data_IF_727713004980
#
_entry.id   IF_727713004980
#
_cell.length_a   1.000
_cell.length_b   1.000
_cell.length_c   1.000
_cell.angle_alpha   90.00
_cell.angle_beta   90.00
_cell.angle_gamma   90.00
#
_symmetry.space_group_name_H-M   'P 1'
#
loop_
_entity.id
_entity.type
_entity.pdbx_description
1 polymer ?
#
# COMPACT_ATOMS: atom_id res chain seq x y z
N UNK A 1 -63.99 2.66 -64.33
CA UNK A 1 -62.50 1.36 -64.60
C UNK A 1 -61.01 2.24 -64.20
N UNK A 2 -60.63 3.51 -64.93
CA UNK A 2 -59.70 3.95 -64.58
C UNK A 2 -59.10 4.54 -63.30
N UNK A 3 -60.22 5.32 -62.27
CA UNK A 3 -59.88 5.64 -61.29
C UNK A 3 -59.68 5.02 -60.55
N UNK A 4 -60.66 3.35 -60.06
CA UNK A 4 -60.91 2.46 -59.09
C UNK A 4 -58.87 1.35 -59.39
N UNK A 5 -58.33 1.72 -60.21
CA UNK A 5 -57.36 0.99 -60.60
C UNK A 5 -55.71 2.05 -60.06
N UNK A 6 -56.34 3.44 -60.30
CA UNK A 6 -55.34 4.55 -59.73
C UNK A 6 -55.73 4.25 -58.19
N UNK A 7 -56.83 4.14 -57.95
CA UNK A 7 -56.75 4.24 -56.31
C UNK A 7 -56.35 3.11 -55.36
N UNK A 8 -56.35 1.99 -55.92
CA UNK A 8 -55.99 0.62 -55.70
C UNK A 8 -54.43 0.92 -55.82
N UNK A 9 -53.82 1.42 -56.61
CA UNK A 9 -52.19 2.08 -56.43
C UNK A 9 -52.07 2.71 -55.49
N UNK A 10 -52.61 3.97 -55.31
CA UNK A 10 -52.26 4.81 -54.36
C UNK A 10 -52.28 4.03 -52.96
N UNK A 11 -53.37 2.95 -52.69
CA UNK A 11 -53.76 2.46 -51.32
C UNK A 11 -52.64 1.42 -51.46
N UNK A 12 -51.98 0.82 -52.00
CA UNK A 12 -51.02 -0.11 -52.14
C UNK A 12 -49.66 0.73 -51.95
N UNK A 13 -49.32 1.68 -52.52
CA UNK A 13 -48.56 2.51 -51.97
C UNK A 13 -48.34 3.02 -50.52
N UNK A 14 -48.90 3.75 -50.11
CA UNK A 14 -49.32 4.21 -48.69
C UNK A 14 -49.35 2.89 -47.76
N UNK A 15 -49.74 1.86 -48.14
CA UNK A 15 -49.29 0.50 -47.20
C UNK A 15 -47.98 -0.06 -47.10
N UNK A 16 -47.15 0.49 -48.34
CA UNK A 16 -45.99 -0.23 -48.48
C UNK A 16 -45.18 1.06 -47.90
N UNK A 17 -45.34 2.03 -47.44
CA UNK A 17 -44.60 3.16 -47.12
C UNK A 17 -44.80 3.59 -45.33
N UNK A 18 -45.92 2.73 -45.03
CA UNK A 18 -46.22 2.32 -43.51
C UNK A 18 -45.37 0.97 -43.01
N UNK A 19 -45.11 0.34 -43.79
CA UNK A 19 -44.34 -0.64 -43.08
C UNK A 19 -42.96 -0.93 -43.11
N UNK A 20 -42.66 0.24 -44.24
CA UNK A 20 -40.93 0.53 -44.05
C UNK A 20 -40.81 1.31 -42.91
N UNK A 21 -41.58 2.50 -42.65
CA UNK A 21 -41.66 2.90 -41.50
C UNK A 21 -41.99 2.14 -39.66
N UNK A 22 -42.91 1.46 -40.28
CA UNK A 22 -42.95 0.45 -39.02
C UNK A 22 -41.10 0.00 -39.06
N UNK A 23 -40.71 -0.66 -39.91
CA UNK A 23 -39.49 -1.50 -40.03
C UNK A 23 -38.07 -0.59 -39.30
N UNK A 24 -38.08 0.69 -40.15
CA UNK A 24 -37.26 1.67 -39.54
C UNK A 24 -37.17 2.03 -37.73
N UNK A 25 -38.44 2.74 -37.34
CA UNK A 25 -38.71 2.48 -35.97
C UNK A 25 -38.24 1.58 -35.02
N UNK A 26 -38.47 -0.12 -35.23
CA UNK A 26 -38.21 -1.15 -34.63
C UNK A 26 -36.36 -1.81 -34.86
N UNK A 27 -35.68 -0.86 -35.99
CA UNK A 27 -34.52 -0.74 -35.82
C UNK A 27 -34.44 0.32 -35.07
N UNK A 28 -34.37 0.99 -34.98
CA UNK A 28 -33.93 2.40 -34.33
C UNK A 28 -34.04 1.95 -32.90
N UNK A 29 -35.62 1.57 -32.20
CA UNK A 29 -35.75 0.86 -30.97
C UNK A 29 -34.65 -0.49 -30.37
N UNK A 30 -34.31 -1.12 -31.85
CA UNK A 30 -33.38 -2.27 -31.31
C UNK A 30 -31.69 -1.90 -31.22
N UNK A 31 -31.71 -0.74 -32.04
CA UNK A 31 -29.99 0.24 -31.68
C UNK A 31 -29.84 0.66 -30.43
N UNK A 32 -31.29 1.57 -30.25
CA UNK A 32 -31.01 1.99 -28.99
C UNK A 32 -30.97 0.95 -27.52
N UNK A 33 -31.68 -0.04 -27.79
CA UNK A 33 -31.64 -1.11 -26.48
C UNK A 33 -29.99 -1.70 -26.67
N UNK A 34 -29.43 -1.78 -27.64
CA UNK A 34 -28.11 -2.25 -27.90
C UNK A 34 -26.96 -1.15 -27.50
N UNK A 35 -27.29 -0.31 -27.70
CA UNK A 35 -26.60 1.02 -27.00
C UNK A 35 -26.43 0.63 -25.54
N UNK A 36 -27.73 0.87 -25.09
CA UNK A 36 -27.68 0.91 -23.61
C UNK A 36 -27.18 0.00 -22.92
N UNK A 37 -27.22 -1.35 -23.52
CA UNK A 37 -26.80 -2.47 -23.05
C UNK A 37 -25.58 -2.62 -22.97
N UNK A 38 -24.73 -2.01 -24.07
CA UNK A 38 -22.92 -1.71 -24.31
C UNK A 38 -22.71 -0.73 -23.29
N UNK A 39 -23.55 0.68 -22.61
CA UNK A 39 -23.36 1.21 -21.65
C UNK A 39 -23.17 0.98 -20.12
N UNK A 40 -24.46 -0.06 -20.41
CA UNK A 40 -24.24 -0.67 -18.48
C UNK A 40 -23.28 -2.03 -18.17
N UNK A 41 -22.89 -2.56 -19.40
CA UNK A 41 -21.72 -3.46 -19.36
C UNK A 41 -20.15 -2.87 -19.61
N UNK A 42 -19.88 -1.63 -20.24
CA UNK A 42 -19.29 -0.64 -19.81
C UNK A 42 -18.90 -0.35 -18.51
N UNK A 43 -20.15 0.47 -17.99
CA UNK A 43 -20.33 0.79 -16.43
C UNK A 43 -20.07 -0.13 -15.50
N UNK A 44 -20.48 -1.32 -15.87
CA UNK A 44 -20.06 -2.85 -14.93
C UNK A 44 -18.82 -2.86 -14.83
N UNK A 45 -17.99 -2.98 -15.81
CA UNK A 45 -16.55 -3.35 -16.22
C UNK A 45 -15.18 -2.28 -15.46
N UNK A 46 -16.07 -1.18 -15.70
CA UNK A 46 -15.60 0.13 -15.10
C UNK A 46 -15.48 0.55 -13.36
N UNK A 47 -16.76 0.02 -13.08
CA UNK A 47 -16.76 -0.30 -11.39
C UNK A 47 -15.98 -1.28 -10.85
N UNK A 48 -15.87 -2.78 -11.79
CA UNK A 48 -15.23 -3.80 -11.17
C UNK A 48 -13.42 -3.12 -11.20
N UNK A 49 -13.01 -2.41 -12.38
CA UNK A 49 -11.66 -1.96 -12.57
C UNK A 49 -11.31 -1.06 -11.58
N UNK A 50 -12.34 0.20 -10.40
CA UNK A 50 -12.08 0.89 -9.83
C UNK A 50 -12.56 0.55 -8.35
N UNK A 51 -12.97 -1.24 -7.83
CA UNK A 51 -12.91 -1.80 -6.88
C UNK A 51 -11.85 -2.66 -6.09
N UNK A 52 -11.17 -2.49 -5.37
CA UNK A 52 -9.83 -3.08 -4.86
C UNK A 52 -10.02 -4.57 -4.84
N UNK A 53 -9.78 -5.30 -5.41
CA UNK A 53 -9.59 -6.65 -4.67
C UNK A 53 -9.69 -6.90 -3.11
N UNK A 54 -11.30 -7.15 -2.88
CA UNK A 54 -11.69 -7.29 -1.10
C UNK A 54 -10.76 -8.90 -1.23
N UNK A 55 -9.08 -8.39 -0.37
CA UNK A 55 -8.28 -9.22 0.18
C UNK A 55 -8.67 -9.77 1.35
N UNK A 56 -9.55 -11.10 1.13
CA UNK A 56 -10.13 -11.45 2.38
C UNK A 56 -9.04 -12.62 3.28
N UNK A 57 -7.94 -11.24 3.88
CA UNK A 57 -7.07 -12.01 4.55
C UNK A 57 -7.31 -12.05 6.16
N UNK A 58 -7.68 -13.04 7.13
CA UNK A 58 -7.84 -12.94 8.30
C UNK A 58 -6.92 -12.46 9.08
N UNK A 59 -6.41 -11.21 9.27
CA UNK A 59 -5.85 -10.87 10.73
C UNK A 59 -6.13 -10.75 11.63
N UNK A 60 -7.35 -11.46 12.11
CA UNK A 60 -8.26 -11.69 12.68
C UNK A 60 -7.98 -12.74 13.97
N UNK A 61 -7.11 -12.36 15.00
CA UNK A 61 -7.39 -13.65 16.46
C UNK A 61 -7.94 -13.35 17.38
N UNK A 62 -9.21 -14.51 17.73
CA UNK A 62 -9.90 -13.99 19.03
C UNK A 62 -10.51 -12.71 19.03
N UNK A 63 -10.42 -12.06 17.84
CA UNK A 63 -11.54 -10.54 17.95
C UNK A 63 -10.09 -9.63 17.99
N UNK A 64 -9.34 -10.01 17.77
CA UNK A 64 -8.12 -8.53 17.76
C UNK A 64 -7.47 -8.64 16.47
N UNK A 65 -7.52 -7.51 15.83
CA UNK A 65 -6.72 -7.00 14.49
C UNK A 65 -5.57 -6.63 15.12
N UNK A 66 -4.39 -7.69 14.21
CA UNK A 66 -3.02 -7.66 14.77
C UNK A 66 -2.09 -7.24 13.34
N UNK A 67 -1.49 -5.88 13.22
CA UNK A 67 -0.12 -5.48 12.36
C UNK A 67 0.82 -7.01 12.07
N UNK A 68 1.25 -6.48 10.89
CA UNK A 68 2.61 -7.57 10.76
C UNK A 68 3.85 -7.08 11.52
N UNK A 69 3.95 -8.01 12.32
CA UNK A 69 5.43 -7.89 13.32
C UNK A 69 6.26 -8.54 12.64
N UNK A 70 6.37 -9.94 11.93
CA UNK A 70 7.28 -10.53 11.53
C UNK A 70 6.49 -11.65 10.33
N UNK A 71 7.47 -12.36 9.74
CA UNK A 71 6.49 -13.59 8.79
C UNK A 71 7.60 -14.90 9.38
N UNK A 72 6.76 -15.66 9.03
CA UNK A 72 7.31 -17.22 9.51
C UNK A 72 7.52 -17.67 7.61
N UNK A 73 8.62 -17.55 7.38
CA UNK A 73 9.25 -18.07 6.75
C UNK A 73 10.97 -19.01 7.06
N UNK A 74 11.11 -19.86 6.44
CA UNK A 74 12.59 -20.55 6.22
C UNK A 74 13.38 -19.57 5.40
N UNK A 75 13.00 -18.64 4.84
CA UNK A 75 14.33 -17.62 4.11
C UNK A 75 15.26 -16.51 4.93
N UNK A 76 16.35 -17.04 5.12
CA UNK A 76 16.98 -15.71 5.70
C UNK A 76 16.90 -14.57 5.23
N UNK A 77 15.78 -13.86 5.10
CA UNK A 77 15.29 -12.91 5.08
C UNK A 77 14.88 -11.64 6.22
N UNK A 78 15.70 -10.78 6.04
CA UNK A 78 15.06 -9.43 7.13
C UNK A 78 14.44 -8.34 6.55
N UNK A 79 13.80 -7.88 6.76
CA UNK A 79 13.37 -6.46 6.74
C UNK A 79 14.05 -5.04 7.42
N UNK A 80 14.87 -4.31 6.60
CA UNK A 80 15.34 -2.79 7.76
C UNK A 80 14.29 -2.25 7.43
N UNK A 81 14.05 -1.41 8.14
CA UNK A 81 12.83 0.23 8.21
C UNK A 81 13.50 1.23 8.83
N UNK A 82 12.98 1.91 7.99
CA UNK A 82 13.58 3.63 8.51
C UNK A 82 11.95 4.10 8.52
N UNK A 83 12.23 4.94 10.15
CA UNK A 83 10.17 5.72 10.46
C UNK A 83 11.16 7.34 10.04
N UNK A 84 10.57 7.82 9.12
CA UNK A 84 10.89 9.12 8.84
C UNK A 84 9.94 10.15 9.29
N UNK A 85 9.77 10.94 10.77
CA UNK A 85 9.18 12.29 11.02
C UNK A 85 9.76 13.04 11.52
N UNK A 86 11.07 13.42 11.45
CA UNK A 86 11.91 14.35 12.04
C UNK A 86 13.51 14.20 11.47
N UNK A 87 13.95 15.52 10.56
CA UNK A 87 15.58 15.66 10.18
C UNK A 87 15.57 14.76 9.15
N UNK A 88 16.63 15.13 8.10
CA UNK A 88 16.90 14.82 7.10
C UNK A 88 18.43 14.54 6.74
N UNK A 89 19.52 15.39 7.84
CA UNK A 89 21.00 15.68 7.41
C UNK A 89 21.04 14.30 7.22
N UNK A 90 21.17 13.09 7.46
CA UNK A 90 21.75 12.23 7.03
C UNK A 90 21.12 10.66 6.21
N UNK A 91 19.65 11.60 5.76
CA UNK A 91 19.26 10.89 4.68
C UNK A 91 19.87 10.29 3.54
N UNK A 92 21.20 11.49 2.90
CA UNK A 92 21.75 11.23 2.29
C UNK A 92 22.60 10.28 2.08
N UNK A 93 23.80 10.20 3.44
CA UNK A 93 24.25 9.28 4.44
C UNK A 93 23.81 8.19 4.24
N UNK A 94 22.78 8.18 4.35
CA UNK A 94 21.84 6.27 4.72
C UNK A 94 22.02 5.49 3.17
N UNK A 95 21.05 6.51 2.03
CA UNK A 95 20.81 6.02 0.91
C UNK A 95 22.20 5.54 0.49
N UNK A 96 23.75 6.56 0.60
CA UNK A 96 25.10 6.27 -0.21
C UNK A 96 24.85 4.64 0.40
N UNK A 97 25.36 4.95 1.97
CA UNK A 97 25.74 3.49 2.65
C UNK A 97 24.83 2.42 2.08
N UNK A 98 23.10 2.53 1.97
CA UNK A 98 22.21 1.33 1.49
C UNK A 98 22.92 0.91 -0.09
N UNK A 99 23.05 1.82 -0.98
CA UNK A 99 23.71 1.87 -2.55
C UNK A 99 25.07 0.80 -2.49
N UNK A 100 26.03 1.45 -1.56
CA UNK A 100 27.41 0.66 -1.51
C UNK A 100 27.10 -0.97 -1.21
N UNK A 101 26.06 -1.28 -0.22
CA UNK A 101 25.49 -3.09 0.37
C UNK A 101 24.21 -3.30 -1.23
N UNK A 102 24.42 -2.52 -1.90
CA UNK A 102 23.12 -3.13 -2.84
C UNK A 102 22.38 -3.51 -2.48
N UNK A 103 21.44 -2.99 -1.04
CA UNK A 103 20.44 -3.55 -0.52
C UNK A 103 19.24 -2.24 -0.69
N UNK A 104 18.03 -2.94 -0.62
CA UNK A 104 16.70 -2.63 -0.99
C UNK A 104 15.85 -2.53 0.88
N UNK A 105 14.85 -1.22 0.93
CA UNK A 105 14.84 -1.05 2.53
C UNK A 105 13.50 -0.29 2.67
N UNK A 106 12.54 -0.77 3.27
CA UNK A 106 11.36 0.73 3.66
C UNK A 106 11.59 1.90 4.28
N UNK A 107 11.21 2.88 3.91
CA UNK A 107 11.19 4.73 4.52
C UNK A 107 9.83 4.64 5.06
N UNK A 108 9.21 4.35 6.42
CA UNK A 108 7.80 5.02 6.69
C UNK A 108 7.44 7.12 7.04
N UNK A 109 6.70 7.25 6.39
CA UNK A 109 7.11 9.25 6.68
C UNK A 109 5.88 9.64 6.82
N UNK A 110 6.23 10.54 7.78
CA UNK A 110 4.98 11.40 8.16
C UNK A 110 4.58 12.27 7.22
N UNK A 111 3.87 12.92 7.10
CA UNK A 111 3.28 14.07 6.26
C UNK A 111 4.09 15.24 6.02
N UNK A 112 4.55 15.91 7.45
CA UNK A 112 5.23 17.06 7.41
C UNK A 112 7.01 16.33 6.93
N UNK A 113 6.98 15.62 7.26
CA UNK A 113 8.19 14.67 6.51
C UNK A 113 8.17 15.07 4.89
N UNK A 114 7.70 14.10 4.07
CA UNK A 114 7.15 14.39 2.62
C UNK A 114 7.13 16.06 2.18
N UNK A 115 6.10 16.80 2.79
CA UNK A 115 6.56 18.19 2.37
C UNK A 115 7.45 18.80 2.83
N UNK A 116 8.20 18.78 4.05
CA UNK A 116 9.56 19.11 4.63
C UNK A 116 10.61 18.63 2.96
N UNK A 117 10.64 17.85 2.84
CA UNK A 117 11.53 17.18 2.36
C UNK A 117 11.69 16.20 0.89
N UNK A 118 10.43 16.84 0.23
CA UNK A 118 10.16 16.21 -0.97
C UNK A 118 11.38 15.38 -1.77
N UNK A 119 12.34 15.74 -2.23
CA UNK A 119 13.65 15.47 -3.12
C UNK A 119 13.94 14.51 -2.35
N UNK A 120 13.94 14.24 -1.15
CA UNK A 120 14.38 12.92 -0.86
C UNK A 120 13.53 12.10 -0.63
N UNK A 121 12.56 12.28 -0.57
CA UNK A 121 10.68 11.48 -1.05
C UNK A 121 11.24 11.00 -2.36
N UNK A 122 11.52 11.46 -3.65
CA UNK A 122 11.59 11.30 -4.79
C UNK A 122 13.10 10.40 -4.78
N UNK A 123 14.21 10.90 -4.07
CA UNK A 123 15.18 10.13 -4.36
C UNK A 123 15.65 8.48 -3.62
N UNK A 124 14.48 8.52 -2.11
CA UNK A 124 14.17 7.30 -1.98
C UNK A 124 13.95 6.38 -3.02
N UNK A 125 12.77 6.23 -3.49
CA UNK A 125 11.98 5.91 -4.67
C UNK A 125 12.91 5.74 -5.45
N UNK A 126 13.54 6.38 -5.82
CA UNK A 126 14.59 6.41 -7.64
C UNK A 126 15.45 5.66 -7.37
N UNK A 127 15.90 5.18 -5.46
CA UNK A 127 17.00 4.24 -5.50
C UNK A 127 16.21 3.44 -5.56
N UNK A 128 15.00 3.11 -5.51
CA UNK A 128 14.10 1.32 -5.25
C UNK A 128 13.90 1.26 -3.96
N UNK A 129 13.83 2.12 -3.33
CA UNK A 129 13.29 1.97 -2.01
C UNK A 129 12.28 1.48 -1.67
N UNK A 130 11.09 1.25 -0.50
CA UNK A 130 9.66 1.46 -0.72
C UNK A 130 9.14 2.63 0.47
N UNK A 131 8.29 3.24 -0.08
CA UNK A 131 7.54 4.60 0.47
C UNK A 131 6.35 3.42 1.04
N UNK A 132 6.46 4.08 2.85
CA UNK A 132 5.56 3.17 3.83
C UNK A 132 4.69 4.76 4.39
N UNK A 133 3.36 4.83 4.73
CA UNK A 133 2.92 5.76 5.16
C UNK A 133 3.36 5.88 7.23
N UNK A 134 3.80 6.93 7.18
CA UNK A 134 3.44 6.95 8.92
C UNK A 134 2.98 7.77 9.01
N UNK A 135 1.75 8.03 9.20
CA UNK A 135 0.75 8.91 9.57
C UNK A 135 1.32 10.88 8.97
N UNK A 136 -0.28 11.49 9.18
CA UNK A 136 0.25 12.58 8.80
C UNK A 136 0.83 13.57 10.03
N UNK A 137 0.01 13.96 10.63
CA UNK A 137 0.88 14.33 12.21
C UNK A 137 1.06 13.47 13.12
N UNK A 138 1.65 12.22 13.38
CA UNK A 138 2.20 11.40 13.82
C UNK A 138 1.55 11.46 15.34
N UNK A 139 0.32 11.10 15.19
CA UNK A 139 -0.85 11.37 16.25
C UNK A 139 -1.14 9.93 17.19
N UNK A 140 -1.06 9.81 18.34
CA UNK A 140 -1.59 8.31 18.74
C UNK A 140 -2.98 7.93 18.51
N UNK A 141 -2.90 6.90 16.90
CA UNK A 141 -4.24 6.70 16.33
C UNK A 141 -5.06 5.79 16.79
N UNK A 142 -4.51 5.28 18.43
CA UNK A 142 -5.81 4.44 18.95
C UNK A 142 -6.70 5.82 19.85
N UNK A 143 -6.44 6.80 20.03
CA UNK A 143 -6.85 8.28 20.18
C UNK A 143 -7.97 9.17 19.67
N UNK A 144 -7.82 8.77 18.67
CA UNK A 144 -8.83 9.95 17.87
C UNK A 144 -9.79 8.54 16.73
N UNK A 145 -10.57 9.55 15.99
CA UNK A 145 -11.46 8.90 15.97
C UNK A 145 -11.35 8.45 13.85
N UNK A 146 -12.23 7.22 13.77
CA UNK A 146 -11.86 6.73 12.42
C UNK A 146 -11.95 7.56 11.32
N UNK A 147 -13.23 8.67 11.11
CA UNK A 147 -12.67 9.77 9.98
C UNK A 147 -11.10 10.51 10.42
N UNK A 148 -11.13 10.82 11.75
CA UNK A 148 -9.03 11.32 11.38
C UNK A 148 -8.45 10.42 11.43
N UNK A 149 -8.38 9.04 12.08
CA UNK A 149 -7.59 7.96 11.05
C UNK A 149 -7.39 7.91 9.64
N UNK A 150 -8.52 7.76 9.51
CA UNK A 150 -8.47 7.64 7.90
C UNK A 150 -8.07 8.97 7.47
N UNK A 151 -8.56 10.41 7.67
CA UNK A 151 -7.44 11.69 7.10
C UNK A 151 -6.11 11.55 7.01
N UNK A 152 -5.54 10.79 8.89
CA UNK A 152 -3.78 11.21 8.83
C UNK A 152 -3.38 9.76 7.91
N UNK A 153 -4.44 8.92 7.16
CA UNK A 153 -3.41 8.07 6.09
C UNK A 153 -3.87 8.59 5.25
N UNK A 154 -4.96 9.07 4.41
CA UNK A 154 -5.29 9.47 3.00
C UNK A 154 -4.35 10.79 2.62
N UNK A 155 -4.16 11.34 3.45
CA UNK A 155 -3.38 12.79 3.20
C UNK A 155 -2.33 12.73 3.21
N UNK A 156 -1.62 11.77 3.71
CA UNK A 156 0.22 11.21 3.31
C UNK A 156 -0.06 10.40 2.24
N UNK A 157 -1.17 9.40 1.92
CA UNK A 157 -1.22 8.74 0.79
C UNK A 157 -1.34 10.04 -0.75
N UNK A 158 -2.37 10.66 -0.38
CA UNK A 158 -2.34 11.77 -1.76
C UNK A 158 -1.03 12.36 -1.98
N UNK A 159 -0.29 13.28 -0.79
CA UNK A 159 0.59 13.84 -1.23
C UNK A 159 1.74 13.25 -1.84
N UNK A 160 2.31 11.96 -0.99
CA UNK A 160 3.51 10.77 -2.10
C UNK A 160 2.80 11.08 -3.50
N UNK A 161 1.56 10.02 -3.60
CA UNK A 161 1.17 9.98 -5.35
C UNK A 161 1.43 10.68 -6.14
N UNK A 162 0.79 11.91 -5.45
CA UNK A 162 0.66 13.74 -6.33
C UNK A 162 2.43 13.95 -6.47
N UNK A 163 3.14 13.54 -6.04
CA UNK A 163 5.09 14.22 -5.93
C UNK A 163 5.45 12.97 -6.56
N UNK A 164 4.68 11.45 -6.54
CA UNK A 164 5.96 10.31 -7.05
C UNK A 164 5.00 9.55 -8.26
N UNK A 165 4.00 9.63 -8.06
CA UNK A 165 2.97 8.70 -8.90
C UNK A 165 3.03 7.22 -8.54
N UNK A 166 3.75 6.90 -6.77
CA UNK A 166 3.52 5.64 -6.48
C UNK A 166 2.22 5.54 -5.61
N UNK A 167 1.89 4.82 -5.52
CA UNK A 167 0.54 4.13 -4.83
C UNK A 167 0.98 3.61 -3.50
N UNK A 168 1.29 4.44 -2.06
CA UNK A 168 1.49 3.35 -0.90
C UNK A 168 0.60 2.40 -0.53
N UNK A 169 1.24 1.34 -0.06
CA UNK A 169 0.32 0.35 0.41
C UNK A 169 0.94 -0.28 1.95
N UNK A 170 1.63 0.38 2.13
CA UNK A 170 2.31 -0.55 3.78
C UNK A 170 2.02 1.31 4.51
N UNK A 171 1.61 0.39 5.69
CA UNK A 171 1.60 1.78 6.90
C UNK A 171 1.85 1.54 8.17
N UNK A 172 2.48 2.14 8.80
CA UNK A 172 3.39 1.72 10.01
C UNK A 172 2.44 2.90 11.35
N UNK A 173 1.87 2.79 11.95
CA UNK A 173 1.23 3.51 13.10
C UNK A 173 2.44 4.23 14.30
N UNK A 174 2.36 5.68 14.45
CA UNK A 174 3.10 6.47 15.64
C UNK A 174 2.87 5.33 16.28
N UNK A 175 4.47 5.29 17.31
CA UNK A 175 4.35 4.71 18.55
C UNK A 175 4.36 3.37 18.30
N UNK A 176 4.29 2.70 17.59
CA UNK A 176 3.79 1.40 17.82
C UNK A 176 1.97 1.47 18.27
N UNK A 177 1.51 2.65 18.25
CA UNK A 177 -0.16 2.64 19.10
C UNK A 177 -1.04 2.23 18.08
N UNK A 178 -1.90 1.25 18.24
CA UNK A 178 -2.94 0.61 17.59
C UNK A 178 -4.12 0.12 18.09
N UNK A 179 -5.61 -0.01 18.05
CA UNK A 179 -6.35 -0.56 18.65
C UNK A 179 -7.01 -1.42 17.31
N UNK A 180 -7.85 -2.37 17.26
CA UNK A 180 -8.13 -3.16 15.81
C UNK A 180 -9.12 -2.04 15.30
N UNK A 181 -9.62 -0.53 15.47
CA UNK A 181 -10.12 0.24 14.43
C UNK A 181 -9.37 0.80 13.71
N UNK A 182 -7.67 1.04 14.37
CA UNK A 182 -6.61 1.59 13.37
C UNK A 182 -6.24 0.58 12.31
N UNK A 183 -6.15 -1.02 12.92
CA UNK A 183 -5.73 -1.70 11.68
C UNK A 183 -7.02 -1.97 10.88
N UNK A 184 -8.15 -1.53 11.35
CA UNK A 184 -9.44 -2.08 10.08
C UNK A 184 -8.86 -0.59 9.13
N UNK A 185 -9.51 0.28 9.79
CA UNK A 185 -9.30 1.39 9.13
C UNK A 185 -7.96 1.96 7.78
N UNK A 186 -6.98 1.33 8.17
CA UNK A 186 -5.81 1.23 7.20
C UNK A 186 -6.44 0.13 6.40
N UNK A 187 -6.37 -1.38 6.37
CA UNK A 187 -6.89 -2.14 5.42
C UNK A 187 -8.11 -1.29 4.68
N UNK A 188 -9.44 -0.69 5.14
CA UNK A 188 -10.03 0.01 4.15
C UNK A 188 -9.32 1.38 3.41
N UNK A 189 -8.45 1.60 3.70
CA UNK A 189 -7.63 2.31 2.96
C UNK A 189 -6.76 1.74 2.16
N UNK A 190 -6.66 0.53 1.95
CA UNK A 190 -5.59 -0.29 1.16
C UNK A 190 -4.39 -0.47 1.61
N UNK A 191 -4.26 -0.93 3.06
CA UNK A 191 -2.79 -0.53 3.50
C UNK A 191 -2.80 -1.93 4.24
N UNK A 192 -1.43 -2.56 4.12
CA UNK A 192 -0.79 -3.48 5.10
C UNK A 192 0.04 -2.93 6.48
N UNK A 193 -1.26 -3.11 7.21
CA UNK A 193 -0.33 -2.41 9.03
C UNK A 193 0.77 -2.78 9.03
N UNK A 194 2.20 -2.52 9.75
CA UNK A 194 3.21 -3.19 9.84
C UNK A 194 3.94 -2.51 10.88
N UNK A 195 4.31 -3.79 11.86
CA UNK A 195 5.13 -3.22 13.20
C UNK A 195 6.81 -3.45 12.88
N UNK A 196 7.24 -4.22 13.62
CA UNK A 196 8.61 -4.71 14.50
C UNK A 196 8.62 -5.12 15.67
N UNK A 197 9.28 -6.41 15.24
CA UNK A 197 9.75 -7.44 16.21
C UNK A 197 11.04 -7.53 16.94
N UNK A 198 12.36 -6.38 16.07
CA UNK A 198 13.27 -5.71 16.17
C UNK A 198 13.57 -4.67 16.78
N UNK A 199 13.72 -3.84 17.67
CA UNK A 199 13.67 -2.80 17.89
C UNK A 199 15.48 -1.96 18.15
N UNK A 200 15.88 -1.62 17.27
CA UNK A 200 17.16 -0.59 17.15
C UNK A 200 17.13 0.08 18.39
N UNK A 201 16.65 0.70 19.19
CA UNK A 201 16.56 1.70 20.48
C UNK A 201 17.66 2.73 19.81
N UNK A 202 17.50 3.38 18.81
CA UNK A 202 18.44 4.28 17.92
C UNK A 202 18.11 5.62 18.52
N UNK A 203 17.03 5.60 18.39
CA UNK A 203 16.45 6.88 19.95
C UNK A 203 16.86 7.00 21.19
N UNK A 204 17.33 6.19 21.64
CA UNK A 204 17.74 6.74 22.96
C UNK A 204 19.50 7.19 23.23
N UNK A 205 19.96 7.43 21.87
CA UNK A 205 21.35 8.31 22.03
C UNK A 205 22.02 7.87 22.64
N UNK A 206 22.34 5.62 22.51
CA UNK A 206 23.85 5.09 23.56
C UNK A 206 25.00 4.89 22.61
N UNK A 207 24.62 5.53 21.21
CA UNK A 207 25.78 5.37 20.16
C UNK A 207 26.18 4.38 18.87
N UNK A 208 26.48 4.28 18.28
CA UNK A 208 26.33 3.28 17.31
C UNK A 208 26.79 1.63 17.66
N UNK A 209 28.05 1.25 18.27
CA UNK A 209 27.66 -0.05 19.12
C UNK A 209 26.98 -0.68 19.84
N UNK A 210 26.17 0.49 20.41
CA UNK A 210 24.43 0.11 21.09
C UNK A 210 23.61 -0.29 20.27
N UNK A 211 23.23 0.56 18.89
CA UNK A 211 22.53 -0.09 17.65
C UNK A 211 22.75 -1.31 17.68
N UNK A 212 24.08 -1.50 16.89
CA UNK A 212 24.14 -2.74 16.50
C UNK A 212 24.25 -3.56 17.23
N UNK A 213 25.00 -3.99 18.53
CA UNK A 213 24.71 -5.00 19.48
C UNK A 213 23.00 -5.02 19.72
N UNK A 214 22.41 -4.15 19.78
CA UNK A 214 20.72 -4.69 20.17
C UNK A 214 20.22 -5.10 18.72
N UNK A 215 20.44 -4.54 17.82
CA UNK A 215 19.76 -5.54 16.50
C UNK A 215 20.50 -7.06 16.82
N UNK A 216 21.51 -6.72 16.20
CA UNK A 216 22.69 -8.22 15.58
C UNK A 216 22.54 -9.31 16.83
N UNK A 217 21.76 -9.23 17.90
CA UNK A 217 21.82 -10.09 19.27
C UNK A 217 20.31 -9.95 20.20
N UNK A 218 19.38 -9.27 19.21
CA UNK A 218 18.48 -9.30 19.81
C UNK A 218 17.27 -10.72 19.63
N UNK A 219 16.66 -10.83 21.03
CA UNK A 219 16.24 -12.57 21.02
C UNK A 219 15.22 -12.59 19.81
N UNK A 220 14.81 -11.83 18.97
CA UNK A 220 13.68 -12.02 18.49
C UNK A 220 14.07 -11.50 16.49
N UNK A 221 15.50 -11.80 16.66
CA UNK A 221 16.44 -11.26 15.18
C UNK A 221 16.23 -12.86 14.75
N UNK A 222 15.58 -12.95 13.31
CA UNK A 222 15.78 -14.45 12.75
C UNK A 222 15.13 -14.14 11.43
N UNK A 223 14.62 -15.17 10.43
CA UNK A 223 14.05 -15.31 9.05
C UNK A 223 12.56 -14.68 9.42
N UNK A 224 12.72 -13.60 8.59
CA UNK A 224 11.40 -12.82 8.62
C UNK A 224 11.28 -11.86 9.48
N UNK A 225 12.07 -11.36 10.40
CA UNK A 225 11.80 -9.94 11.17
C UNK A 225 12.05 -8.58 10.39
N UNK A 226 11.60 -7.74 11.01
CA UNK A 226 11.18 -6.37 11.09
C UNK A 226 11.95 -5.99 11.50
N UNK A 227 12.60 -4.62 11.30
CA UNK A 227 13.97 -4.15 12.02
C UNK A 227 13.19 -2.56 12.03
N UNK A 228 13.09 -1.95 13.48
CA UNK A 228 12.92 -0.96 13.30
C UNK A 228 14.12 0.45 13.56
N UNK A 229 14.36 1.01 12.51
CA UNK A 229 15.36 2.36 12.60
C UNK A 229 14.57 3.93 12.58
N UNK A 230 15.29 4.89 12.57
CA UNK A 230 14.77 5.95 12.89
C UNK A 230 15.74 6.98 11.36
N UNK A 231 15.73 7.65 10.44
CA UNK A 231 16.62 7.80 9.79
C UNK A 231 16.77 9.15 10.41
N UNK A 232 16.55 10.14 11.22
CA UNK A 232 16.50 11.44 12.12
C UNK A 232 17.69 11.09 13.43
N UNK A 233 17.94 9.43 13.59
CA UNK A 233 18.10 9.26 15.04
C UNK A 233 19.60 9.67 14.87
N UNK A 234 20.53 10.18 16.16
CA UNK A 234 21.78 10.64 15.95
C UNK A 234 23.27 9.52 15.47
N UNK A 235 22.78 8.40 16.25
CA UNK A 235 23.90 7.47 15.73
C UNK A 235 23.39 6.77 14.20
N UNK A 236 22.51 6.53 13.78
CA UNK A 236 21.98 5.56 12.66
C UNK A 236 22.50 5.63 11.52
N UNK A 237 22.91 6.65 11.14
CA UNK A 237 23.75 6.25 9.79
C UNK A 237 25.35 5.96 10.08
N UNK A 238 26.20 6.27 11.39
CA UNK A 238 27.05 6.10 11.72
C UNK A 238 27.05 4.46 12.00
N UNK A 239 25.89 3.50 12.57
CA UNK A 239 26.18 2.67 13.01
C UNK A 239 25.60 1.27 11.71
N UNK A 240 24.98 2.03 10.50
CA UNK A 240 24.55 1.10 9.51
C UNK A 240 25.55 0.62 8.42
N UNK A 241 26.12 0.74 8.42
CA UNK A 241 27.38 -0.08 7.37
C UNK A 241 28.02 -0.96 7.79
N UNK A 242 28.16 -1.25 9.57
CA UNK A 242 28.69 -1.96 10.28
C UNK A 242 27.36 -3.11 10.69
N UNK A 243 26.27 -2.50 10.73
CA UNK A 243 24.78 -3.01 11.09
C UNK A 243 24.29 -4.23 9.94
N UNK A 244 24.59 -3.30 8.13
CA UNK A 244 24.60 -4.22 7.49
C UNK A 244 25.18 -5.68 6.88
N UNK A 245 26.85 -5.05 7.38
CA UNK A 245 27.90 -6.00 7.28
C UNK A 245 27.46 -7.27 7.99
N UNK A 246 27.24 -6.78 9.56
CA UNK A 246 26.85 -7.79 10.54
C UNK A 246 25.80 -9.04 9.76
N UNK A 247 24.48 -8.41 9.52
CA UNK A 247 23.24 -9.08 9.58
C UNK A 247 24.11 -10.23 8.05
N UNK A 248 24.40 -9.32 6.90
CA UNK A 248 25.23 -10.41 5.90
C UNK A 248 25.31 -11.48 6.40
N UNK A 249 26.63 -11.19 7.29
CA UNK A 249 27.49 -12.25 7.82
C UNK A 249 27.18 -13.04 8.46
N UNK A 250 25.90 -12.97 8.72
CA UNK A 250 25.03 -13.96 10.09
C UNK A 250 24.13 -14.57 8.67
N UNK A 251 24.19 -14.18 7.78
CA UNK A 251 23.39 -14.99 6.33
C UNK A 251 22.32 -14.52 6.10
N UNK A 252 21.83 -12.84 6.74
CA UNK A 252 20.88 -12.41 6.20
C UNK A 252 20.75 -11.59 4.38
N UNK A 253 19.71 -12.05 3.76
CA UNK A 253 19.48 -11.15 2.98
C UNK A 253 18.51 -9.85 3.63
N UNK A 254 18.93 -8.71 3.25
CA UNK A 254 17.93 -7.63 3.27
C UNK A 254 17.36 -6.94 2.32
N UNK A 255 15.84 -6.96 2.73
CA UNK A 255 15.26 -7.00 1.28
C UNK A 255 13.71 -5.97 1.97
N UNK A 256 13.52 -4.87 1.45
CA UNK A 256 12.35 -4.00 1.71
C UNK A 256 10.81 -5.36 2.02
N UNK A 257 10.04 -4.30 2.92
CA UNK A 257 8.93 -5.06 3.69
C UNK A 257 7.96 -5.68 2.49
N UNK A 258 7.85 -4.86 1.33
CA UNK A 258 6.95 -5.26 0.10
C UNK A 258 7.14 -6.44 -0.39
N UNK A 259 8.64 -7.32 -0.20
CA UNK A 259 9.29 -8.38 -0.57
C UNK A 259 9.33 -9.91 0.15
N UNK A 260 9.22 -9.20 1.99
CA UNK A 260 8.85 -9.94 2.88
C UNK A 260 7.82 -10.28 3.06
N UNK A 261 6.96 -9.74 3.03
CA UNK A 261 5.44 -9.80 3.28
C UNK A 261 4.34 -10.36 1.93
N UNK A 262 3.96 -12.07 3.03
CA UNK A 262 2.63 -11.99 2.19
C UNK A 262 1.44 -11.02 1.90
N UNK A 263 1.21 -10.87 0.83
CA UNK A 263 -0.28 -10.48 0.19
C UNK A 263 -1.09 -10.85 0.15
N UNK A 264 -1.11 -11.89 0.32
CA UNK A 264 -2.81 -13.25 0.07
C UNK A 264 -2.29 -14.25 0.78
N UNK A 265 -3.14 -15.27 1.02
CA UNK A 265 -3.17 -16.67 1.26
C UNK A 265 -2.53 -16.84 2.86
N UNK A 266 -2.10 -16.00 3.66
CA UNK A 266 -1.95 -15.87 4.95
C UNK A 266 -2.89 -15.93 6.32
N UNK A 267 -2.46 -15.95 7.28
CA UNK A 267 -2.81 -16.06 8.19
C UNK A 267 -1.53 -15.29 9.36
N UNK A 268 -2.53 -14.44 10.78
CA UNK A 268 -1.59 -14.08 11.59
C UNK A 268 -1.70 -15.26 12.64
N UNK A 269 -0.48 -15.15 13.58
CA UNK A 269 -0.36 -16.11 14.66
C UNK A 269 -0.49 -14.59 16.10
N UNK A 270 -1.39 -15.27 17.20
CA UNK A 270 -1.29 -14.25 18.55
C UNK A 270 -0.03 -13.48 18.93
N UNK A 271 1.33 -13.79 18.43
CA UNK A 271 2.11 -12.65 18.05
C UNK A 271 2.28 -11.67 17.15
N UNK A 272 1.34 -11.57 16.34
CA UNK A 272 1.26 -11.00 15.30
C UNK A 272 2.24 -11.17 13.99
N UNK A 273 2.72 -12.68 14.25
CA UNK A 273 3.56 -13.38 12.89
C UNK A 273 2.95 -13.86 12.31
N UNK A 274 3.22 -13.03 10.34
CA UNK A 274 2.14 -14.00 9.52
C UNK A 274 2.79 -14.89 9.03
N UNK A 275 1.77 -15.87 8.61
CA UNK A 275 2.02 -17.36 8.34
C UNK A 275 1.20 -17.49 6.96
N UNK A 276 2.03 -17.98 6.34
CA UNK A 276 1.33 -18.33 4.98
C UNK A 276 0.73 -19.40 4.88
N UNK A 277 -0.33 -19.67 4.26
CA UNK A 277 -1.71 -20.75 4.28
C UNK A 277 -1.17 -22.12 3.42
N UNK A 278 -1.14 -22.98 3.99
CA UNK A 278 -0.65 -24.02 3.13
C UNK A 278 -1.46 -24.83 1.82
#
# INVERSE_FOLDING_TARGET
MWKDFVHLIQCRIKRLREMENGQAVIRAQIIRSVLFLFGVIAFVRCITAFVPDAVSVSSTINGRELPIYCVDTQEKKVALTFDAAWGNEDTGKILDILSRHNVHVTFFMTGGWVDSYPEDVKAILAAGHDLGNHSENHKNMSQISNDEKRQEIVSVHRKVKELTGYDMFLFRPPYGDYDNDVIRTAAECGYYSIQWDVDSLDWKDYGADSIISTVCNHKHLGCGSIILCHNGAKFTAEALDTLITNLKGQGYEIVPVSELIYRDGYHMNAEGRQQKDG
#
